data_IF_527627084676
#
_entry.id   IF_527627084676
#
_cell.length_a   1.000
_cell.length_b   1.000
_cell.length_c   1.000
_cell.angle_alpha   90.00
_cell.angle_beta   90.00
_cell.angle_gamma   90.00
#
_symmetry.space_group_name_H-M   'P 1'
#
loop_
_entity.id
_entity.type
_entity.pdbx_description
1 polymer ?
#
# COMPACT_ATOMS: atom_id res chain seq x y z
N UNK A 1 -72.96 21.47 -39.31
CA UNK A 1 -73.14 22.61 -40.27
C UNK A 1 -72.00 23.96 -39.61
N UNK A 2 -71.37 24.89 -40.69
CA UNK A 2 -70.78 26.26 -40.61
C UNK A 2 -69.87 26.85 -39.71
N UNK A 3 -68.87 26.79 -40.04
CA UNK A 3 -67.83 28.25 -39.31
C UNK A 3 -67.86 29.31 -38.78
N UNK A 4 -67.15 30.44 -38.41
CA UNK A 4 -67.00 31.69 -38.35
C UNK A 4 -67.37 32.26 -36.74
N UNK A 5 -66.63 32.59 -35.92
CA UNK A 5 -65.34 33.61 -36.00
C UNK A 5 -65.55 34.47 -35.32
N UNK A 6 -64.30 35.71 -34.51
CA UNK A 6 -64.63 37.11 -34.18
C UNK A 6 -65.20 37.38 -32.76
N UNK A 7 -64.09 38.21 -32.16
CA UNK A 7 -64.19 38.89 -30.90
C UNK A 7 -64.64 39.57 -30.91
N UNK A 8 -65.21 40.60 -29.77
CA UNK A 8 -64.56 41.92 -29.09
C UNK A 8 -64.00 41.92 -28.53
N UNK A 9 -62.72 42.75 -27.38
CA UNK A 9 -62.44 43.46 -26.50
C UNK A 9 -63.06 44.56 -26.70
N UNK A 10 -62.99 45.48 -25.65
CA UNK A 10 -62.55 45.92 -24.47
C UNK A 10 -62.80 46.04 -23.04
N UNK A 11 -62.05 46.42 -22.52
CA UNK A 11 -61.37 47.30 -22.04
C UNK A 11 -60.19 47.01 -20.82
N UNK A 12 -59.07 47.37 -20.25
CA UNK A 12 -58.20 48.54 -20.29
C UNK A 12 -58.34 49.25 -19.00
N UNK A 13 -58.15 48.65 -17.34
CA UNK A 13 -57.51 49.40 -16.27
C UNK A 13 -57.15 48.46 -15.43
N UNK A 14 -56.25 47.50 -14.67
CA UNK A 14 -55.81 47.59 -13.45
C UNK A 14 -54.38 46.75 -13.76
N UNK A 15 -53.53 46.58 -14.01
CA UNK A 15 -52.39 45.87 -14.39
C UNK A 15 -51.22 46.77 -14.08
N UNK A 16 -51.35 47.38 -13.30
CA UNK A 16 -49.40 47.86 -12.83
C UNK A 16 -49.68 47.93 -11.41
N UNK A 17 -49.03 46.46 -10.59
CA UNK A 17 -48.51 46.52 -9.26
C UNK A 17 -48.30 45.18 -8.88
N UNK A 18 -47.59 44.02 -9.62
CA UNK A 18 -48.08 42.36 -9.02
C UNK A 18 -46.53 41.52 -9.89
N UNK A 19 -45.67 42.92 -10.94
CA UNK A 19 -44.56 42.32 -11.12
C UNK A 19 -43.64 42.86 -10.70
N UNK A 20 -43.18 43.13 -9.59
CA UNK A 20 -42.14 43.43 -9.02
C UNK A 20 -41.41 42.93 -7.80
N UNK A 21 -42.03 41.86 -7.28
CA UNK A 21 -41.48 41.29 -5.98
C UNK A 21 -40.92 39.50 -5.89
N UNK A 22 -41.02 38.76 -6.99
CA UNK A 22 -41.12 37.74 -7.31
C UNK A 22 -39.25 37.50 -8.17
N UNK A 23 -38.22 38.45 -7.94
CA UNK A 23 -37.02 38.13 -8.78
C UNK A 23 -35.93 38.75 -7.97
N UNK A 24 -36.16 38.75 -6.60
CA UNK A 24 -34.96 39.48 -5.71
C UNK A 24 -34.35 38.20 -4.26
N UNK A 25 -34.75 36.60 -4.58
CA UNK A 25 -34.70 35.63 -3.97
C UNK A 25 -34.11 34.56 -4.70
N UNK A 26 -33.16 34.44 -5.91
CA UNK A 26 -32.92 33.50 -6.10
C UNK A 26 -31.36 33.72 -6.87
N UNK A 27 -30.76 34.84 -6.13
CA UNK A 27 -29.06 35.18 -6.36
C UNK A 27 -28.32 35.41 -4.66
N UNK A 28 -28.20 34.06 -4.29
CA UNK A 28 -27.06 34.22 -3.25
C UNK A 28 -27.16 32.65 -2.77
N UNK A 29 -26.60 31.45 -3.50
CA UNK A 29 -26.10 30.64 -2.94
C UNK A 29 -25.16 29.98 -3.99
N UNK A 30 -24.81 30.42 -4.88
CA UNK A 30 -23.51 29.68 -5.62
C UNK A 30 -22.45 29.88 -4.58
N UNK A 31 -22.15 29.36 -3.55
CA UNK A 31 -21.32 28.52 -3.15
C UNK A 31 -19.93 28.50 -4.22
N UNK A 32 -19.01 29.50 -4.23
CA UNK A 32 -17.88 29.59 -4.86
C UNK A 32 -17.47 27.97 -4.32
N UNK A 33 -17.22 26.60 -5.07
CA UNK A 33 -16.29 25.66 -4.44
C UNK A 33 -14.99 26.43 -4.97
N UNK A 34 -14.87 26.88 -3.70
CA UNK A 34 -13.31 27.93 -3.58
C UNK A 34 -12.19 26.40 -3.36
N UNK A 35 -12.02 26.08 -4.27
CA UNK A 35 -10.84 25.00 -3.94
C UNK A 35 -10.19 25.13 -3.01
N UNK A 36 -10.14 24.22 -1.65
CA UNK A 36 -9.64 23.64 -0.36
C UNK A 36 -8.41 24.10 -1.01
N UNK A 37 -7.36 25.19 -0.23
CA UNK A 37 -5.86 25.32 0.01
C UNK A 37 -5.66 23.72 0.22
N UNK A 38 -4.14 23.22 -0.83
CA UNK A 38 -3.44 22.36 -0.47
C UNK A 38 -2.96 22.12 0.68
N UNK A 39 -2.72 21.37 1.90
CA UNK A 39 -2.53 21.22 3.25
C UNK A 39 -0.71 21.18 3.19
N UNK A 40 -0.31 21.43 2.08
CA UNK A 40 0.88 21.18 1.99
C UNK A 40 1.74 22.21 2.97
N UNK A 41 1.30 23.18 3.57
CA UNK A 41 2.11 23.96 4.19
C UNK A 41 1.85 23.82 5.75
N UNK A 42 0.91 22.98 6.05
CA UNK A 42 0.77 22.33 7.49
C UNK A 42 1.55 20.53 7.26
N UNK A 43 1.78 19.98 6.24
CA UNK A 43 2.32 19.01 6.26
C UNK A 43 3.84 19.21 6.48
N UNK A 44 4.24 20.60 6.31
CA UNK A 44 5.81 20.35 5.78
C UNK A 44 6.10 21.53 7.48
N UNK A 45 4.96 21.68 8.18
CA UNK A 45 5.51 22.97 8.70
C UNK A 45 6.29 22.26 10.16
N UNK A 46 7.53 22.21 10.92
CA UNK A 46 8.49 22.13 11.58
C UNK A 46 8.80 23.11 13.07
N UNK A 47 8.07 23.61 13.33
CA UNK A 47 7.81 24.60 14.52
C UNK A 47 7.66 23.94 15.82
N UNK A 48 8.15 24.10 17.16
CA UNK A 48 8.47 23.90 18.15
C UNK A 48 7.15 23.74 19.03
N UNK A 49 6.15 24.08 18.54
CA UNK A 49 4.42 23.79 18.74
C UNK A 49 4.13 23.06 18.09
N UNK A 50 4.88 22.61 16.67
CA UNK A 50 3.94 21.26 15.98
C UNK A 50 2.97 20.19 16.54
N UNK A 51 3.79 19.56 17.62
CA UNK A 51 3.26 18.63 18.23
C UNK A 51 1.67 19.02 18.84
N UNK A 52 1.63 19.90 19.52
CA UNK A 52 0.63 20.58 20.41
C UNK A 52 -0.21 21.07 19.34
N UNK A 53 0.55 21.75 18.36
CA UNK A 53 -0.74 22.56 17.53
C UNK A 53 -1.83 21.37 16.78
N UNK A 54 -0.74 20.42 16.05
CA UNK A 54 -1.23 18.88 15.27
C UNK A 54 -2.10 18.22 16.40
N UNK A 55 -2.19 17.97 17.56
CA UNK A 55 -3.08 17.47 18.61
C UNK A 55 -3.96 18.43 18.89
N UNK A 56 -4.29 19.21 19.34
CA UNK A 56 -5.40 20.50 19.14
C UNK A 56 -5.76 20.71 17.94
N UNK A 57 -5.79 20.66 16.81
CA UNK A 57 -6.60 20.55 15.34
C UNK A 57 -7.07 19.19 15.02
N UNK A 58 -6.60 18.11 15.52
CA UNK A 58 -6.63 16.71 14.87
C UNK A 58 -7.57 16.38 15.46
N UNK A 59 -7.69 16.84 17.24
CA UNK A 59 -9.04 16.89 18.30
C UNK A 59 -10.07 17.59 17.89
N UNK A 60 -10.35 18.84 17.57
CA UNK A 60 -10.96 19.50 16.84
C UNK A 60 -11.30 18.95 15.74
N UNK A 61 -10.96 18.66 14.28
CA UNK A 61 -11.20 17.65 13.23
C UNK A 61 -12.23 16.32 13.70
N UNK A 62 -11.52 15.43 15.03
CA UNK A 62 -12.46 14.94 15.33
C UNK A 62 -12.52 13.23 15.10
N UNK A 63 -11.88 13.22 13.43
CA UNK A 63 -11.68 11.65 12.48
C UNK A 63 -10.57 11.75 11.73
N UNK A 64 -10.15 10.85 11.31
CA UNK A 64 -9.45 10.37 10.03
C UNK A 64 -9.56 9.51 9.70
N UNK A 65 -10.18 9.79 8.15
CA UNK A 65 -10.72 8.81 7.36
C UNK A 65 -9.42 8.10 6.09
N UNK A 66 -9.13 6.56 6.71
CA UNK A 66 -7.95 5.82 6.60
C UNK A 66 -8.54 4.93 5.44
N UNK A 67 -8.25 4.82 4.13
CA UNK A 67 -8.08 3.56 3.09
C UNK A 67 -6.83 2.90 3.02
N UNK A 68 -7.03 1.72 3.60
CA UNK A 68 -5.77 0.81 4.06
C UNK A 68 -6.06 -0.99 3.40
N UNK A 69 -4.87 -1.56 2.96
CA UNK A 69 -4.94 -2.82 2.89
C UNK A 69 -3.92 -3.80 3.98
N UNK A 70 -3.68 -2.63 5.13
CA UNK A 70 -3.32 -3.65 6.65
C UNK A 70 -4.56 -5.04 6.65
N UNK A 71 -4.36 -6.06 6.93
CA UNK A 71 -5.00 -7.52 7.32
C UNK A 71 -5.70 -6.38 8.47
N UNK A 72 -6.92 -7.49 8.93
CA UNK A 72 -7.90 -6.72 10.25
C UNK A 72 -6.84 -6.95 11.89
N UNK A 73 -6.04 -8.34 11.49
CA UNK A 73 -4.94 -8.38 12.57
C UNK A 73 -3.85 -7.59 12.67
N UNK A 74 -3.79 -6.43 11.98
CA UNK A 74 -2.82 -5.84 12.10
C UNK A 74 -3.12 -4.14 12.18
N UNK A 75 -4.84 -3.47 11.09
CA UNK A 75 -5.27 -2.08 11.30
C UNK A 75 -6.44 -2.38 12.33
N UNK A 76 -6.52 -3.40 13.18
CA UNK A 76 -7.19 -3.10 14.07
C UNK A 76 -6.71 -2.88 15.62
N UNK A 77 -5.61 -3.22 16.01
CA UNK A 77 -4.39 -3.03 16.93
C UNK A 77 -3.86 -1.45 16.87
N UNK A 78 -3.72 -1.66 15.52
CA UNK A 78 -2.95 0.00 15.14
C UNK A 78 -4.16 1.04 14.93
N UNK A 79 -4.93 0.89 14.61
CA UNK A 79 -6.20 2.33 15.13
C UNK A 79 -6.62 1.94 16.27
N UNK A 80 -7.26 1.09 16.87
CA UNK A 80 -7.21 1.38 18.51
C UNK A 80 -6.35 1.83 19.25
N UNK A 81 -4.73 1.58 18.61
CA UNK A 81 -3.72 2.00 19.97
C UNK A 81 -3.42 3.48 19.36
N UNK A 82 -3.98 4.05 18.40
CA UNK A 82 -4.03 5.95 17.97
C UNK A 82 -5.63 6.21 18.80
N UNK A 83 -6.70 5.85 18.37
CA UNK A 83 -7.89 5.88 19.32
C UNK A 83 -7.65 6.32 20.44
N UNK A 84 -6.66 5.79 21.26
CA UNK A 84 -6.88 5.38 22.59
C UNK A 84 -6.08 6.55 23.25
N UNK A 85 -4.90 6.63 22.31
CA UNK A 85 -4.11 7.46 22.51
C UNK A 85 -4.29 9.01 22.43
N UNK A 86 -5.14 9.39 21.58
CA UNK A 86 -5.19 10.94 21.10
C UNK A 86 -6.73 11.07 20.98
N UNK A 87 -7.63 10.31 21.62
CA UNK A 87 -9.33 10.23 21.41
C UNK A 87 -9.45 11.10 20.41
N UNK A 88 -9.01 10.52 18.86
CA UNK A 88 -9.37 10.86 17.95
C UNK A 88 -9.92 9.64 17.16
N UNK A 89 -10.99 9.64 16.42
CA UNK A 89 -11.43 8.08 15.47
C UNK A 89 -10.69 7.79 14.24
N UNK A 90 -10.58 6.63 14.22
CA UNK A 90 -10.14 6.07 12.79
C UNK A 90 -11.64 6.06 11.80
N UNK A 91 -11.88 6.06 10.82
CA UNK A 91 -12.79 5.84 10.13
C UNK A 91 -12.45 5.06 8.68
N UNK A 92 -12.17 3.80 9.04
CA UNK A 92 -12.03 2.80 8.08
C UNK A 92 -12.18 2.44 7.35
N UNK A 93 -11.50 2.58 5.80
CA UNK A 93 -12.20 1.66 5.12
C UNK A 93 -11.12 0.45 4.02
N UNK A 94 -11.15 -0.81 3.84
CA UNK A 94 -10.02 -1.42 3.80
C UNK A 94 -10.43 -2.16 3.08
N UNK A 95 -9.73 -2.74 2.13
CA UNK A 95 -9.58 -3.63 0.76
C UNK A 95 -8.28 -4.19 0.61
N UNK A 96 -8.22 -4.67 -1.26
CA UNK A 96 -6.91 -5.17 -0.85
C UNK A 96 -6.72 -3.91 -1.70
N UNK A 97 -4.90 -4.01 -1.73
CA UNK A 97 -4.23 -3.11 -2.58
C UNK A 97 -4.44 -2.40 -3.66
N UNK A 98 -5.11 -3.39 -5.15
CA UNK A 98 -5.33 -2.29 -6.26
C UNK A 98 -6.77 -2.05 -6.30
N UNK A 99 -7.61 -2.41 -5.41
CA UNK A 99 -8.82 -1.50 -4.88
C UNK A 99 -8.59 -0.23 -4.11
N UNK A 100 -8.25 -0.45 -3.33
CA UNK A 100 -7.61 0.83 -2.38
C UNK A 100 -6.93 1.94 -3.67
N UNK A 101 -5.98 1.65 -4.14
CA UNK A 101 -5.23 2.12 -5.68
C UNK A 101 -6.72 2.65 -6.25
N UNK A 102 -6.94 1.71 -6.97
CA UNK A 102 -8.43 2.43 -7.73
C UNK A 102 -9.40 3.50 -7.45
N UNK A 103 -9.76 2.59 -6.38
CA UNK A 103 -11.17 3.47 -5.39
C UNK A 103 -10.54 5.07 -5.35
N UNK A 104 -8.83 5.48 -4.59
CA UNK A 104 -8.43 6.82 -4.59
C UNK A 104 -8.29 7.48 -5.63
N UNK A 105 -7.55 6.78 -6.53
CA UNK A 105 -7.75 7.50 -8.13
C UNK A 105 -9.07 7.98 -8.75
N UNK A 106 -10.07 6.79 -8.61
CA UNK A 106 -10.93 7.06 -9.03
C UNK A 106 -12.05 8.39 -8.06
N UNK A 107 -11.87 8.54 -7.22
CA UNK A 107 -11.95 9.53 -6.60
C UNK A 107 -11.69 10.51 -6.47
N UNK A 108 -10.49 10.96 -6.50
CA UNK A 108 -9.11 11.95 -6.64
C UNK A 108 -9.63 12.54 -8.29
N UNK A 109 -9.67 11.94 -9.32
CA UNK A 109 -10.37 12.30 -10.53
C UNK A 109 -11.62 12.72 -10.80
N UNK A 110 -12.66 12.54 -9.82
CA UNK A 110 -13.76 12.78 -9.86
C UNK A 110 -14.29 13.87 -9.27
N UNK A 111 -13.07 14.62 -8.13
CA UNK A 111 -12.88 16.08 -7.55
C UNK A 111 -13.50 15.54 -5.99
N UNK A 112 -13.88 14.12 -5.77
CA UNK A 112 -14.01 13.97 -4.45
C UNK A 112 -13.06 13.64 -3.72
N UNK A 113 -12.77 14.21 -2.51
CA UNK A 113 -11.83 14.50 -1.56
C UNK A 113 -12.06 13.99 0.10
N UNK A 114 -12.44 12.53 0.22
CA UNK A 114 -12.55 11.96 1.33
C UNK A 114 -11.82 11.04 1.98
N UNK A 115 -11.01 11.03 1.18
CA UNK A 115 -9.70 10.34 2.62
C UNK A 115 -8.43 10.93 2.58
N UNK A 116 -8.45 11.24 3.85
CA UNK A 116 -7.37 11.75 4.87
C UNK A 116 -5.82 11.44 4.33
N UNK A 117 -5.64 9.44 4.92
CA UNK A 117 -4.73 9.11 4.74
C UNK A 117 -4.53 7.52 3.81
N UNK A 118 -4.00 7.37 2.86
CA UNK A 118 -3.90 5.95 2.22
C UNK A 118 -2.62 5.44 2.77
N UNK A 119 -2.93 4.17 3.25
CA UNK A 119 -1.56 3.14 3.49
C UNK A 119 -1.88 1.71 2.35
N UNK A 120 -1.22 1.54 1.89
CA UNK A 120 -0.94 0.42 1.15
C UNK A 120 0.62 -0.35 0.37
N UNK A 121 0.66 -1.35 -0.47
CA UNK A 121 1.92 -1.38 -1.20
C UNK A 121 2.66 -0.26 -1.75
N UNK A 122 3.67 -0.13 -1.73
CA UNK A 122 4.66 0.86 -2.48
C UNK A 122 4.30 1.31 -3.91
N UNK A 123 4.27 -0.23 -4.78
CA UNK A 123 3.56 0.30 -5.91
C UNK A 123 2.39 1.09 -6.41
N UNK A 124 1.22 0.82 -5.71
CA UNK A 124 0.27 0.91 -5.36
C UNK A 124 0.30 2.78 -4.97
N UNK A 125 0.77 2.80 -3.92
CA UNK A 125 1.38 4.36 -3.40
C UNK A 125 1.68 5.20 -4.15
N UNK A 126 2.58 4.38 -5.35
CA UNK A 126 3.53 5.42 -6.02
C UNK A 126 2.58 5.96 -7.10
N UNK A 127 1.51 4.73 -7.64
CA UNK A 127 0.77 4.92 -8.89
C UNK A 127 -0.11 6.28 -8.43
N UNK A 128 -0.77 6.08 -6.94
CA UNK A 128 -0.97 7.73 -6.40
C UNK A 128 -0.71 8.59 -6.63
N UNK A 129 0.79 8.76 -6.15
CA UNK A 129 1.79 9.42 -5.89
C UNK A 129 1.49 10.22 -7.57
N UNK A 130 2.07 9.66 -8.34
CA UNK A 130 1.59 9.74 -9.85
C UNK A 130 0.71 10.15 -10.48
N UNK A 131 -0.65 10.52 -10.02
CA UNK A 131 -1.55 10.76 -10.28
C UNK A 131 -1.75 12.48 -9.28
N UNK A 132 -0.61 12.37 -8.63
CA UNK A 132 -0.44 13.62 -7.62
C UNK A 132 -0.98 13.93 -6.45
N UNK A 133 -2.08 12.54 -6.04
CA UNK A 133 -3.12 12.86 -4.73
C UNK A 133 -2.35 12.76 -3.35
N UNK A 134 -1.23 12.83 -3.22
CA UNK A 134 -0.28 12.67 -2.25
C UNK A 134 0.11 14.13 -2.05
N UNK A 135 1.08 14.64 -0.62
CA UNK A 135 1.59 15.87 -0.88
C UNK A 135 2.59 15.28 0.09
N UNK A 136 3.61 15.63 -0.18
CA UNK A 136 5.01 15.62 0.90
C UNK A 136 4.95 15.96 2.20
N UNK A 137 4.91 15.37 2.95
CA UNK A 137 4.98 16.03 4.60
C UNK A 137 5.98 15.56 5.60
N UNK A 138 6.08 16.42 6.86
CA UNK A 138 7.03 15.78 7.70
C UNK A 138 6.50 15.19 8.57
N UNK A 139 7.66 14.20 9.17
CA UNK A 139 7.52 13.62 10.38
C UNK A 139 8.80 13.28 10.81
N UNK A 140 8.79 13.76 12.59
CA UNK A 140 10.38 13.52 13.28
C UNK A 140 10.53 12.23 12.95
N UNK A 141 9.69 11.30 12.81
CA UNK A 141 10.25 9.74 12.77
C UNK A 141 11.17 9.45 11.57
N UNK A 142 10.86 10.32 10.38
CA UNK A 142 11.51 9.85 9.50
C UNK A 142 12.76 9.72 9.17
N UNK A 143 13.41 10.37 9.95
CA UNK A 143 15.09 10.26 10.26
C UNK A 143 15.26 9.09 10.34
N UNK A 144 14.60 7.82 10.77
CA UNK A 144 15.29 6.65 11.52
C UNK A 144 14.44 5.72 11.02
N UNK A 145 13.86 5.99 9.53
CA UNK A 145 13.69 5.32 8.91
C UNK A 145 14.36 4.45 7.83
N UNK A 146 14.71 3.57 7.03
CA UNK A 146 15.57 2.80 6.13
C UNK A 146 15.72 3.94 5.03
N UNK A 147 16.93 4.88 4.82
CA UNK A 147 16.97 5.44 3.89
C UNK A 147 16.47 5.09 2.12
N UNK A 148 17.08 3.84 2.27
CA UNK A 148 16.44 3.12 0.66
C UNK A 148 15.29 2.70 0.56
N UNK A 149 14.71 3.08 1.00
CA UNK A 149 12.64 2.37 1.01
C UNK A 149 12.11 3.42 1.12
N UNK A 150 12.70 4.71 1.47
CA UNK A 150 12.15 6.26 0.87
C UNK A 150 12.15 7.12 -0.39
N UNK A 151 10.98 6.85 -0.64
CA UNK A 151 10.71 7.02 -2.48
C UNK A 151 11.63 8.95 -2.48
N UNK A 152 11.86 9.11 -3.42
CA UNK A 152 12.82 10.17 -4.01
C UNK A 152 11.72 11.23 -3.60
N UNK A 153 10.41 11.16 -4.55
CA UNK A 153 9.13 12.35 -4.10
C UNK A 153 8.53 12.73 -3.07
N UNK A 154 9.15 11.84 -1.95
CA UNK A 154 8.64 11.58 -0.25
C UNK A 154 7.13 12.23 -0.18
N UNK A 155 6.46 11.89 -1.44
CA UNK A 155 4.62 11.63 -1.21
C UNK A 155 3.90 10.67 -0.22
N UNK A 156 4.79 9.66 0.13
CA UNK A 156 4.42 8.96 1.01
C UNK A 156 5.71 8.50 1.56
N UNK A 157 5.75 7.46 3.00
CA UNK A 157 6.90 7.47 3.58
C UNK A 157 6.83 5.90 4.17
N UNK A 158 7.65 4.83 4.06
CA UNK A 158 7.53 3.20 4.77
C UNK A 158 7.19 3.51 5.72
N UNK A 159 6.30 2.72 6.17
CA UNK A 159 6.08 1.70 7.16
C UNK A 159 6.04 0.17 8.45
N UNK A 160 6.81 -0.37 7.15
CA UNK A 160 6.61 -1.20 6.63
C UNK A 160 7.22 -2.07 6.01
N UNK A 161 8.23 -3.52 5.58
CA UNK A 161 8.82 -3.93 5.00
C UNK A 161 8.60 -5.39 4.47
N UNK A 162 8.19 -6.09 3.33
CA UNK A 162 7.87 -6.96 3.23
C UNK A 162 9.08 -7.65 2.63
N UNK A 163 9.74 -9.07 2.93
CA UNK A 163 10.44 -9.76 2.45
C UNK A 163 10.18 -11.32 1.88
N UNK A 164 10.79 -11.35 0.26
CA UNK A 164 10.65 -12.30 -0.19
C UNK A 164 11.90 -12.97 0.00
N UNK A 165 11.56 -14.55 0.18
CA UNK A 165 12.44 -15.84 0.15
C UNK A 165 12.07 -17.03 0.66
N UNK A 166 12.65 -17.98 1.21
CA UNK A 166 12.69 -19.43 0.48
C UNK A 166 11.98 -19.83 2.18
N UNK A 167 10.81 -20.22 1.90
CA UNK A 167 10.51 -21.24 2.99
C UNK A 167 10.42 -22.90 3.03
N UNK A 168 10.13 -23.46 4.10
CA UNK A 168 10.58 -24.77 3.63
C UNK A 168 9.91 -25.65 4.90
N UNK A 169 9.43 -26.52 4.50
CA UNK A 169 8.90 -27.35 5.78
C UNK A 169 9.67 -28.37 6.29
N UNK A 170 10.17 -28.23 7.67
CA UNK A 170 11.15 -28.94 8.61
C UNK A 170 11.10 -30.36 8.84
N UNK A 171 10.09 -30.78 8.39
CA UNK A 171 9.58 -32.52 8.83
C UNK A 171 10.23 -33.15 7.63
N UNK A 172 10.46 -32.35 6.19
CA UNK A 172 11.03 -32.89 5.08
C UNK A 172 12.53 -32.41 4.41
N UNK A 173 12.50 -31.23 4.79
CA UNK A 173 13.36 -30.18 4.94
C UNK A 173 14.58 -30.11 5.40
N UNK A 174 15.69 -30.65 5.55
CA UNK A 174 16.84 -30.01 6.60
C UNK A 174 17.57 -28.73 6.27
N UNK A 175 17.51 -27.93 7.52
CA UNK A 175 17.86 -26.35 7.31
C UNK A 175 19.36 -26.43 6.28
N UNK A 176 20.33 -27.26 7.03
CA UNK A 176 21.89 -27.30 5.86
C UNK A 176 21.59 -28.14 4.94
N UNK A 177 20.74 -28.50 4.20
CA UNK A 177 20.30 -28.76 2.75
C UNK A 177 19.87 -28.09 2.07
N UNK A 178 19.63 -26.92 2.17
CA UNK A 178 19.59 -25.48 1.59
C UNK A 178 20.35 -24.94 0.95
N UNK A 179 20.06 -24.35 -0.18
CA UNK A 179 21.60 -24.03 -1.20
C UNK A 179 21.41 -22.14 -0.38
N UNK A 180 22.95 -21.72 -0.06
CA UNK A 180 23.16 -20.08 -0.05
C UNK A 180 22.59 -19.42 -1.04
N UNK A 181 22.63 -19.51 -2.11
CA UNK A 181 21.91 -19.15 -3.09
C UNK A 181 20.86 -19.57 -4.09
N UNK A 182 20.36 -18.80 -4.58
CA UNK A 182 19.53 -19.49 -5.80
C UNK A 182 19.90 -20.33 -6.65
N UNK A 183 20.55 -20.23 -7.28
CA UNK A 183 21.50 -21.30 -8.42
C UNK A 183 21.39 -22.74 -7.67
N UNK A 184 21.47 -23.44 -6.37
CA UNK A 184 21.86 -24.00 -5.63
C UNK A 184 20.50 -24.99 -5.68
N UNK A 185 19.19 -24.16 -6.24
CA UNK A 185 18.21 -25.22 -6.24
C UNK A 185 17.77 -25.43 -7.85
N UNK A 186 18.85 -25.81 -9.05
CA UNK A 186 19.03 -25.87 -10.08
C UNK A 186 18.81 -27.52 -9.90
N UNK A 187 19.97 -27.57 -8.90
CA UNK A 187 20.38 -29.02 -8.66
C UNK A 187 19.22 -30.04 -8.83
N UNK A 188 19.57 -31.21 -9.41
CA UNK A 188 18.42 -32.31 -9.67
C UNK A 188 17.82 -32.99 -8.21
N UNK A 189 18.28 -32.72 -7.13
CA UNK A 189 17.02 -32.91 -5.97
C UNK A 189 16.41 -32.37 -5.83
N UNK A 190 16.44 -31.01 -6.42
CA UNK A 190 14.77 -30.07 -6.47
C UNK A 190 14.03 -30.04 -7.29
N UNK A 191 14.35 -31.32 -8.28
CA UNK A 191 13.27 -31.21 -9.29
C UNK A 191 11.91 -31.98 -9.04
N UNK A 192 10.63 -30.95 -8.96
CA UNK A 192 8.97 -31.65 -8.65
C UNK A 192 9.37 -31.02 -6.87
N UNK A 193 10.40 -30.45 -6.16
CA UNK A 193 10.29 -29.83 -4.53
C UNK A 193 9.90 -28.41 -4.77
N UNK A 194 9.94 -27.63 -5.89
CA UNK A 194 10.12 -26.20 -5.95
C UNK A 194 8.31 -25.80 -5.87
N UNK A 195 7.84 -24.83 -5.35
CA UNK A 195 6.72 -24.52 -5.47
C UNK A 195 7.52 -22.72 -5.86
N UNK A 196 6.46 -22.11 -6.28
CA UNK A 196 6.19 -20.97 -6.48
C UNK A 196 5.30 -19.79 -6.78
N UNK A 197 4.93 -18.34 -5.96
CA UNK A 197 3.42 -17.70 -6.47
C UNK A 197 3.73 -17.34 -7.88
N UNK A 198 2.34 -17.28 -8.27
CA UNK A 198 2.52 -16.78 -9.97
C UNK A 198 2.78 -15.99 -10.09
N UNK A 199 2.59 -14.83 -9.05
CA UNK A 199 2.15 -13.17 -9.36
C UNK A 199 3.67 -12.62 -9.29
N UNK A 200 4.74 -13.47 -8.73
CA UNK A 200 6.35 -12.98 -7.95
C UNK A 200 6.99 -12.27 -8.86
N UNK A 201 6.72 -11.42 -9.92
CA UNK A 201 7.51 -10.99 -11.08
C UNK A 201 8.55 -9.78 -10.38
N UNK A 202 8.51 -9.36 -9.20
CA UNK A 202 9.23 -8.36 -8.23
C UNK A 202 10.24 -9.34 -8.08
N UNK A 203 10.02 -10.61 -7.36
CA UNK A 203 11.20 -11.67 -7.22
C UNK A 203 11.92 -11.77 -8.65
N UNK A 204 11.54 -12.27 -9.67
CA UNK A 204 12.21 -11.98 -11.05
C UNK A 204 13.14 -10.47 -11.07
N UNK A 205 12.33 -9.41 -11.00
CA UNK A 205 12.94 -8.17 -11.60
C UNK A 205 14.25 -8.06 -10.45
N UNK A 206 14.45 -8.43 -9.07
CA UNK A 206 14.90 -7.82 -8.14
C UNK A 206 15.88 -8.71 -8.53
N UNK A 207 15.98 -9.91 -8.76
CA UNK A 207 17.11 -11.51 -9.31
C UNK A 207 17.91 -10.48 -10.15
N UNK A 208 17.16 -10.26 -11.40
CA UNK A 208 17.89 -9.64 -12.36
C UNK A 208 18.64 -8.44 -11.95
N UNK A 209 18.25 -7.88 -11.25
CA UNK A 209 18.82 -6.28 -11.06
C UNK A 209 19.85 -6.63 -10.27
N UNK A 210 20.07 -7.67 -9.26
CA UNK A 210 20.84 -7.63 -8.40
C UNK A 210 22.36 -8.71 -8.90
N UNK A 211 21.69 -9.90 -9.83
CA UNK A 211 22.67 -10.45 -10.63
C UNK A 211 23.05 -9.69 -11.83
N UNK A 212 22.88 -8.75 -12.40
CA UNK A 212 22.66 -8.69 -13.78
C UNK A 212 22.32 -9.20 -14.91
N UNK A 213 21.22 -8.70 -15.81
CA UNK A 213 20.81 -9.54 -17.33
C UNK A 213 20.98 -10.88 -17.10
N UNK A 214 22.19 -11.17 -18.13
CA UNK A 214 22.86 -11.91 -18.64
C UNK A 214 22.98 -13.43 -17.32
N UNK A 215 23.22 -13.06 -15.85
CA UNK A 215 23.10 -14.17 -14.72
C UNK A 215 22.01 -14.34 -14.60
N UNK A 216 20.97 -13.36 -14.54
CA UNK A 216 19.85 -13.40 -14.12
C UNK A 216 18.74 -14.00 -14.87
N UNK A 217 18.97 -14.00 -15.72
CA UNK A 217 18.21 -14.69 -17.23
C UNK A 217 18.87 -16.27 -17.31
N UNK A 218 20.19 -16.67 -17.09
CA UNK A 218 20.56 -18.09 -17.15
C UNK A 218 20.03 -18.50 -15.95
N UNK A 219 19.92 -17.89 -14.91
CA UNK A 219 19.26 -19.04 -13.55
C UNK A 219 17.56 -19.39 -13.58
N UNK A 220 16.63 -18.02 -14.17
CA UNK A 220 15.41 -17.99 -14.38
C UNK A 220 14.90 -19.24 -15.32
N UNK A 221 15.71 -19.35 -16.53
CA UNK A 221 15.79 -20.32 -17.69
C UNK A 221 15.71 -22.07 -17.23
N UNK A 222 17.12 -21.98 -16.53
CA UNK A 222 17.22 -23.06 -15.61
C UNK A 222 16.39 -23.60 -14.54
N UNK A 223 15.48 -22.97 -13.93
CA UNK A 223 14.81 -22.69 -12.74
C UNK A 223 13.36 -23.68 -13.63
N UNK A 224 13.09 -22.90 -15.06
CA UNK A 224 12.03 -23.24 -15.48
C UNK A 224 11.91 -24.77 -15.96
N UNK A 225 13.36 -24.83 -16.06
CA UNK A 225 13.60 -26.75 -16.49
C UNK A 225 13.27 -27.70 -15.22
N UNK A 226 13.45 -26.72 -13.96
CA UNK A 226 12.68 -27.67 -12.62
C UNK A 226 11.70 -27.66 -12.77
N UNK A 227 10.99 -27.00 -13.62
CA UNK A 227 9.56 -27.61 -13.48
C UNK A 227 9.02 -27.41 -12.30
N UNK A 228 8.77 -26.04 -11.50
CA UNK A 228 8.41 -25.69 -10.09
C UNK A 228 6.96 -25.92 -10.14
N UNK A 229 6.25 -26.25 -8.94
CA UNK A 229 5.24 -25.81 -9.01
C UNK A 229 4.33 -24.51 -8.50
N UNK A 230 3.73 -23.45 -10.02
CA UNK A 230 3.29 -22.62 -10.12
C UNK A 230 1.71 -22.26 -9.34
N UNK A 231 1.88 -21.87 -8.00
CA UNK A 231 0.23 -21.53 -7.56
C UNK A 231 -0.08 -20.09 -7.66
N UNK A 232 -1.10 -19.78 -7.32
CA UNK A 232 -1.55 -18.52 -7.39
C UNK A 232 -2.20 -18.26 -5.45
N UNK A 233 -1.51 -17.13 -5.26
CA UNK A 233 -1.78 -16.70 -3.72
C UNK A 233 -0.37 -17.02 -2.87
N UNK A 234 0.33 -16.43 -2.14
CA UNK A 234 1.10 -16.19 -1.28
C UNK A 234 0.89 -17.46 0.01
N UNK A 235 -0.34 -17.37 0.33
CA UNK A 235 -1.07 -17.73 1.07
C UNK A 235 -1.20 -19.32 1.10
N UNK A 236 -1.64 -19.97 -0.15
CA UNK A 236 -1.93 -21.23 -0.68
C UNK A 236 -0.26 -21.77 -0.07
N UNK A 237 0.84 -21.01 -1.45
CA UNK A 237 2.14 -21.79 -1.34
C UNK A 237 2.43 -21.55 0.05
N UNK A 238 2.24 -20.85 0.95
CA UNK A 238 2.57 -21.15 2.41
C UNK A 238 1.59 -22.02 2.97
N UNK A 239 0.68 -22.33 2.71
CA UNK A 239 -0.01 -24.01 3.22
C UNK A 239 0.59 -25.32 2.69
N UNK A 240 0.77 -25.06 1.09
CA UNK A 240 1.65 -25.97 0.59
C UNK A 240 3.31 -26.61 1.30
N UNK A 241 3.82 -25.46 1.41
CA UNK A 241 5.14 -25.36 1.99
C UNK A 241 4.52 -26.16 3.99
N UNK A 242 3.38 -26.00 4.24
CA UNK A 242 3.43 -26.35 5.95
C UNK A 242 2.85 -27.72 5.84
N UNK A 243 1.93 -27.98 4.65
CA UNK A 243 1.40 -29.47 4.06
C UNK A 243 2.38 -30.67 4.04
N UNK A 244 3.79 -30.01 3.12
CA UNK A 244 4.89 -30.33 2.71
C UNK A 244 4.55 -30.96 1.08
N UNK A 245 3.25 -30.91 0.77
CA UNK A 245 2.79 -31.12 -0.88
C UNK A 245 4.01 -30.33 -1.75
N UNK A 246 4.35 -29.19 -1.05
CA UNK A 246 5.59 -27.86 -1.71
C UNK A 246 6.46 -27.95 -0.25
N UNK A 247 7.57 -29.21 -0.48
CA UNK A 247 9.13 -29.43 0.16
C UNK A 247 9.61 -27.42 0.37
N UNK A 248 9.52 -26.83 -0.41
CA UNK A 248 10.41 -25.63 -0.46
C UNK A 248 9.60 -24.79 -1.10
N UNK A 249 9.38 -23.28 -0.98
CA UNK A 249 8.18 -21.80 -1.48
C UNK A 249 9.38 -21.25 -1.56
N UNK A 250 10.13 -20.55 -2.91
CA UNK A 250 11.30 -19.68 -3.30
C UNK A 250 10.66 -18.33 -3.09
N UNK A 251 9.21 -18.13 -2.91
CA UNK A 251 9.21 -16.96 -2.92
C UNK A 251 7.98 -16.60 -2.14
N UNK A 252 7.85 -16.70 -0.69
CA UNK A 252 7.51 -16.67 0.81
C UNK A 252 7.80 -15.86 1.28
N UNK A 253 6.97 -14.74 1.88
CA UNK A 253 6.82 -13.72 2.71
C UNK A 253 7.46 -14.35 3.80
N UNK A 254 8.26 -13.44 4.44
CA UNK A 254 8.73 -14.12 5.97
C UNK A 254 7.82 -14.02 7.18
N UNK A 255 6.85 -12.43 6.66
CA UNK A 255 5.89 -12.43 7.83
C UNK A 255 4.68 -13.50 7.79
N UNK A 256 4.44 -13.96 6.16
CA UNK A 256 3.50 -15.03 6.33
C UNK A 256 3.66 -16.71 6.89
N UNK A 257 5.44 -16.77 7.45
CA UNK A 257 5.48 -18.02 7.78
C UNK A 257 5.45 -17.58 9.27
N UNK A 258 5.86 -16.92 10.19
CA UNK A 258 6.11 -16.46 11.52
C UNK A 258 4.58 -17.11 12.48
N UNK A 259 3.27 -16.58 11.89
CA UNK A 259 2.02 -17.20 12.55
C UNK A 259 2.15 -18.47 12.58
N UNK A 260 2.86 -19.39 11.74
CA UNK A 260 2.91 -20.80 11.48
C UNK A 260 4.03 -21.83 12.23
N UNK A 261 5.00 -20.80 12.06
CA UNK A 261 6.26 -21.08 13.38
C UNK A 261 5.76 -20.92 14.59
N UNK A 262 4.95 -20.32 15.04
CA UNK A 262 4.31 -19.55 16.41
C UNK A 262 3.37 -20.77 16.80
N UNK A 263 2.54 -21.50 15.73
CA UNK A 263 1.44 -22.50 16.21
C UNK A 263 2.39 -23.70 16.38
N UNK A 264 3.31 -24.08 15.50
CA UNK A 264 3.92 -25.39 15.93
C UNK A 264 4.01 -25.92 14.53
N UNK A 265 3.67 -25.18 13.02
CA UNK A 265 3.40 -26.12 11.85
C UNK A 265 4.70 -26.37 11.49
N UNK A 266 5.02 -27.42 10.69
CA UNK A 266 6.23 -27.88 10.00
C UNK A 266 6.96 -27.03 9.08
N UNK A 267 6.80 -25.63 9.58
CA UNK A 267 7.85 -24.62 8.73
C UNK A 267 9.07 -23.85 8.79
N UNK A 268 9.78 -23.33 8.62
CA UNK A 268 10.12 -22.34 8.14
C UNK A 268 10.86 -21.27 7.34
N UNK A 269 11.86 -20.31 7.57
CA UNK A 269 11.61 -19.29 6.91
C UNK A 269 13.88 -19.18 6.23
N UNK A 270 14.22 -19.06 5.36
CA UNK A 270 15.61 -18.50 5.21
C UNK A 270 15.56 -17.71 4.01
N UNK A 271 16.95 -16.92 4.76
CA UNK A 271 17.25 -15.79 3.54
C UNK A 271 17.95 -16.26 2.75
N UNK A 272 17.53 -17.18 1.59
CA UNK A 272 18.89 -17.22 0.60
C UNK A 272 18.88 -15.87 -0.11
N UNK A 273 20.00 -15.80 -0.58
CA UNK A 273 20.63 -14.25 -1.06
C UNK A 273 20.31 -14.54 -2.67
N UNK A 274 19.76 -13.41 -3.34
CA UNK A 274 19.78 -12.07 -3.14
C UNK A 274 17.73 -12.15 -2.27
N UNK A 275 17.74 -11.60 -1.33
CA UNK A 275 16.64 -11.46 -0.49
C UNK A 275 15.96 -9.96 -1.14
N UNK A 276 14.57 -10.44 -1.51
CA UNK A 276 14.06 -9.12 -2.31
C UNK A 276 13.53 -8.25 -1.45
N UNK A 277 13.41 -7.18 -1.16
CA UNK A 277 12.51 -6.27 -0.20
C UNK A 277 11.89 -4.93 -0.79
N UNK A 278 10.65 -5.29 -0.13
CA UNK A 278 9.53 -4.18 -0.63
C UNK A 278 8.89 -3.24 0.15
N UNK A 279 9.07 -2.05 0.24
CA UNK A 279 8.51 -0.76 0.70
C UNK A 279 6.66 -0.76 1.45
N UNK A 280 6.25 -0.86 2.15
CA UNK A 280 4.94 -0.28 1.96
C UNK A 280 4.94 0.62 3.08
N UNK A 281 3.68 1.32 2.97
CA UNK A 281 4.04 2.99 3.81
C UNK A 281 2.25 3.44 3.49
N UNK A 282 2.89 4.92 4.32
CA UNK A 282 1.74 5.95 4.01
C UNK A 282 1.74 7.25 3.62
N UNK A 283 0.88 7.46 2.60
CA UNK A 283 0.70 9.14 1.94
C UNK A 283 -0.60 9.28 2.43
N UNK A 284 -0.20 11.03 2.31
CA UNK A 284 -1.73 11.70 3.14
C UNK A 284 -2.14 12.51 2.06
N UNK A 285 -2.94 12.68 1.62
CA UNK A 285 -3.85 13.50 0.51
C UNK A 285 -3.71 14.77 0.94
N UNK A 286 -3.39 14.94 -0.40
CA UNK A 286 -3.36 16.96 -0.45
C UNK A 286 -4.21 17.55 -0.44
N UNK A 287 -5.65 17.16 0.06
CA UNK A 287 -6.86 17.78 -0.32
C UNK A 287 -7.50 16.99 1.24
N UNK A 288 -6.90 16.33 1.95
CA UNK A 288 -7.50 15.60 2.91
C UNK A 288 -8.86 16.66 4.04
N UNK A 289 -9.96 15.88 4.19
CA UNK A 289 -10.33 17.14 5.06
C UNK A 289 -10.22 17.08 6.23
N UNK A 290 -9.29 16.19 7.03
CA UNK A 290 -8.95 16.68 8.34
C UNK A 290 -7.58 16.57 8.26
N UNK A 291 -6.89 17.19 7.66
CA UNK A 291 -5.27 17.16 7.61
C UNK A 291 -4.29 17.09 8.87
N UNK A 292 -5.03 17.97 10.11
CA UNK A 292 -4.03 17.50 11.71
C UNK A 292 -4.14 15.89 12.07
N UNK A 293 -5.81 15.20 11.67
CA UNK A 293 -5.39 13.86 11.96
C UNK A 293 -5.13 12.93 11.33
N UNK A 294 -4.83 13.31 9.91
CA UNK A 294 -4.23 12.89 8.70
C UNK A 294 -3.08 12.98 9.27
N UNK A 295 -2.06 13.86 9.23
CA UNK A 295 -0.88 14.22 9.54
C UNK A 295 -0.28 13.78 11.03
N UNK A 296 -1.02 13.72 11.77
CA UNK A 296 -1.12 13.01 13.21
C UNK A 296 -0.84 11.01 13.31
N UNK A 297 -1.76 10.97 12.15
CA UNK A 297 -2.12 9.55 12.24
C UNK A 297 -0.48 9.23 11.78
N UNK A 298 -0.44 9.78 10.34
CA UNK A 298 1.22 9.38 10.14
C UNK A 298 2.11 9.49 10.91
N UNK A 299 1.95 10.25 11.96
CA UNK A 299 3.14 10.65 12.99
C UNK A 299 3.07 9.13 13.51
N UNK A 300 1.83 9.02 14.07
CA UNK A 300 1.73 7.54 15.04
C UNK A 300 2.30 6.53 14.52
N UNK A 301 1.69 6.21 13.24
CA UNK A 301 2.44 5.16 12.36
C UNK A 301 3.67 5.14 12.43
N UNK A 302 4.45 6.32 12.21
CA UNK A 302 5.78 6.07 11.91
C UNK A 302 6.72 6.46 13.08
N UNK A 303 6.41 6.59 13.98
CA UNK A 303 6.52 6.84 15.73
C UNK A 303 7.19 5.65 16.38
N UNK A 304 8.03 5.07 16.89
CA UNK A 304 8.47 4.28 17.69
C UNK A 304 7.41 3.42 18.04
N UNK A 305 6.50 3.94 18.72
CA UNK A 305 5.22 2.98 18.97
C UNK A 305 4.26 2.51 18.00
N UNK A 306 4.22 2.66 16.73
CA UNK A 306 3.61 2.26 15.83
C UNK A 306 4.50 1.43 14.84
N UNK A 307 5.40 1.64 14.98
CA UNK A 307 6.79 0.86 13.96
C UNK A 307 6.75 -0.65 15.25
N UNK A 308 6.41 -0.40 16.58
CA UNK A 308 6.99 -1.63 17.26
C UNK A 308 5.99 -2.35 17.82
N UNK A 309 4.68 -1.71 17.51
CA UNK A 309 3.18 -2.58 17.20
C UNK A 309 3.64 -3.66 16.13
N UNK A 310 3.84 -2.85 14.57
CA UNK A 310 4.34 -4.16 13.47
C UNK A 310 4.91 -5.04 14.11
N UNK A 311 5.96 -4.64 14.89
CA UNK A 311 6.98 -5.60 14.49
C UNK A 311 6.63 -6.89 15.54
N UNK A 312 5.51 -6.31 16.98
CA UNK A 312 4.91 -7.49 17.57
C UNK A 312 4.14 -8.43 16.66
N UNK A 313 3.46 -7.79 15.50
CA UNK A 313 2.94 -8.27 14.68
C UNK A 313 3.24 -9.51 14.06
N UNK A 314 4.63 -9.53 13.76
CA UNK A 314 5.60 -9.77 12.55
C UNK A 314 5.45 -9.31 11.54
N UNK A 315 5.61 -8.40 11.47
CA UNK A 315 5.71 -7.59 10.34
C UNK A 315 6.99 -6.60 10.58
N UNK A 316 7.93 -6.63 9.48
CA UNK A 316 9.00 -5.69 9.96
C UNK A 316 9.20 -4.09 9.69
N UNK A 317 9.33 -3.61 10.71
CA UNK A 317 9.77 -2.17 10.54
C UNK A 317 10.03 -1.24 9.63
N UNK A 318 9.63 -0.51 9.17
CA UNK A 318 11.14 0.58 7.92
C UNK A 318 11.94 1.11 9.50
N UNK A 319 11.70 1.56 10.28
CA UNK A 319 12.27 2.03 11.59
C UNK A 319 13.25 1.54 11.73
N UNK A 320 14.69 1.67 11.61
CA UNK A 320 15.96 0.98 11.85
C UNK A 320 16.06 0.98 13.33
N UNK A 321 15.74 2.06 14.21
CA UNK A 321 15.63 1.63 15.72
C UNK A 321 14.87 0.98 16.06
N UNK A 322 13.98 0.64 15.96
CA UNK A 322 12.99 -0.95 16.30
C UNK A 322 13.19 -2.39 15.86
N UNK A 323 13.83 -2.75 17.07
CA UNK A 323 13.96 -4.01 16.76
C UNK A 323 12.59 -5.35 16.25
N UNK A 324 13.68 -5.77 15.20
CA UNK A 324 12.83 -6.84 14.81
C UNK A 324 13.95 -8.25 14.61
N UNK A 325 13.07 -9.38 14.75
CA UNK A 325 13.70 -10.69 14.45
C UNK A 325 13.74 -10.96 12.51
N UNK A 326 12.94 -10.26 12.41
CA UNK A 326 12.77 -10.05 10.41
C UNK A 326 13.28 -9.27 10.04
N UNK A 327 14.44 -9.45 9.60
CA UNK A 327 15.22 -8.11 8.39
C UNK A 327 16.76 -8.22 8.83
N UNK A 328 16.93 -9.41 9.44
CA UNK A 328 18.70 -9.52 10.39
C UNK A 328 19.48 -9.88 8.98
N UNK A 329 19.47 -9.23 7.76
CA UNK A 329 20.20 -9.77 6.49
C UNK A 329 20.59 -8.80 5.57
N UNK A 330 21.44 -9.33 4.45
CA UNK A 330 21.65 -7.95 3.08
C UNK A 330 20.26 -8.37 2.41
N UNK A 331 19.44 -7.40 1.65
CA UNK A 331 18.27 -7.61 1.16
C UNK A 331 18.76 -6.62 -0.13
N UNK A 332 17.62 -6.40 -1.35
CA UNK A 332 17.84 -5.57 -2.71
C UNK A 332 16.15 -5.00 -2.12
N UNK A 333 16.56 -4.13 -1.88
CA UNK A 333 15.20 -2.93 -1.89
C UNK A 333 14.87 -2.55 -2.90
N UNK A 334 13.66 -3.04 -3.63
CA UNK A 334 13.03 -2.50 -4.80
C UNK A 334 12.88 -1.10 -4.80
N UNK A 335 12.54 -1.13 -5.85
CA UNK A 335 12.16 0.94 -6.14
C UNK A 335 10.90 0.73 -6.70
N UNK A 336 9.75 1.30 -6.14
CA UNK A 336 7.98 0.96 -6.69
C UNK A 336 7.78 1.64 -8.17
N UNK A 337 8.26 3.00 -7.99
CA UNK A 337 8.86 3.77 -9.47
C UNK A 337 9.00 2.73 -10.21
N UNK A 338 10.45 2.01 -10.26
CA UNK A 338 11.21 1.47 -11.48
C UNK A 338 10.11 0.05 -11.49
N UNK A 339 9.98 -0.39 -10.78
CA UNK A 339 9.02 -1.89 -10.38
C UNK A 339 7.82 -1.69 -11.49
N UNK A 340 7.19 -0.24 -11.31
CA UNK A 340 5.52 -0.08 -12.23
C UNK A 340 6.29 0.45 -13.94
N UNK A 341 7.90 0.82 -14.21
CA UNK A 341 8.37 1.18 -15.27
C UNK A 341 8.43 0.04 -16.26
N UNK A 342 8.80 -0.91 -15.96
CA UNK A 342 9.47 -2.94 -15.81
C UNK A 342 8.57 -3.22 -15.78
N UNK A 343 7.08 -2.99 -15.45
CA UNK A 343 6.24 -4.10 -15.12
C UNK A 343 5.86 -4.71 -16.41
N UNK A 344 5.97 -4.47 -17.13
CA UNK A 344 4.95 -5.28 -18.50
C UNK A 344 6.49 -6.17 -19.01
N UNK A 345 7.43 -5.18 -19.23
CA UNK A 345 8.53 -6.37 -19.44
C UNK A 345 8.75 -7.63 -18.86
N UNK A 346 9.03 -7.36 -17.51
CA UNK A 346 9.13 -8.28 -16.65
C UNK A 346 7.65 -9.45 -16.47
N UNK A 347 6.09 -8.66 -16.43
CA UNK A 347 5.15 -9.70 -17.30
C UNK A 347 5.23 -10.34 -17.84
N UNK A 348 5.68 -10.29 -19.37
CA UNK A 348 6.20 -10.78 -20.29
C UNK A 348 7.13 -11.98 -20.58
N UNK A 349 8.28 -11.77 -19.73
CA UNK A 349 9.50 -12.48 -19.44
C UNK A 349 8.95 -13.97 -18.79
N UNK A 350 8.24 -13.41 -17.90
CA UNK A 350 7.32 -14.73 -16.45
C UNK A 350 6.45 -15.56 -16.79
N UNK A 351 5.48 -14.75 -17.46
CA UNK A 351 4.42 -15.73 -18.23
C UNK A 351 4.77 -16.49 -19.00
N UNK A 352 6.30 -16.49 -20.33
CA UNK A 352 7.22 -17.13 -20.80
C UNK A 352 7.80 -18.29 -20.15
N UNK A 353 8.09 -17.88 -19.23
CA UNK A 353 9.09 -19.22 -18.02
C UNK A 353 8.30 -19.63 -17.41
N UNK A 354 7.45 -19.52 -16.61
CA UNK A 354 6.06 -20.22 -16.02
C UNK A 354 4.94 -20.62 -16.26
N UNK A 355 4.07 -19.63 -17.11
CA UNK A 355 2.50 -19.34 -16.72
C UNK A 355 2.41 -19.95 -18.55
N UNK A 356 2.90 -19.79 -19.63
CA UNK A 356 2.42 -20.07 -20.80
C UNK A 356 3.25 -21.30 -21.61
N UNK A 357 3.43 -22.19 -20.84
CA UNK A 357 4.44 -23.28 -20.86
C UNK A 357 3.89 -24.65 -21.08
#
# INVERSE_FOLDING_TARGET
MRETSWCPSPSRSSLSYCMAMTAALALLLAATVQAQPANEALYLYRGAEREQRLLDNARREGVVVLYTSLAPSESGPLTQAFEKKHGIKVDLWRSNSEKVSQRTITEARAGRHQVDAVETIGTDLEKMARERIFAEFYSPHIADLLPAAIPAHRGWMPDRLSYLGVAYNTKVVRREDLPKTYEGFLDAKWKGRIGLEAGDIVWLAGIVRQWGEERGMKFFNGLAQMRPDVRSGHTLLTQLVISGEVPVGLTVYSSSVEPGKRSGAPIDWVAVQPVIAQPLGIGLAKRAPHPHAALLFADFVLSPEGQGLFSSLGRPPASRKVATALGQFDSVMMDPAVELDESAKWERVWKALFINR
#
